data_IF_980118682551
#
_entry.id   IF_980118682551
#
_cell.length_a   1.000
_cell.length_b   1.000
_cell.length_c   1.000
_cell.angle_alpha   90.00
_cell.angle_beta   90.00
_cell.angle_gamma   90.00
#
_symmetry.space_group_name_H-M   'P 1'
#
loop_
_entity.id
_entity.type
_entity.pdbx_description
1 polymer ?
#
# COMPACT_ATOMS: atom_id res chain seq x y z
N UNK A 1 -44.22 -19.32 0.23
CA UNK A 1 -43.24 -18.58 -0.46
C UNK A 1 -41.89 -17.80 0.89
N UNK A 2 -40.87 -18.75 0.09
CA UNK A 2 -39.51 -18.89 0.79
C UNK A 2 -39.05 -16.85 0.71
N UNK A 3 -38.80 -16.40 1.36
CA UNK A 3 -37.43 -15.44 1.84
C UNK A 3 -37.68 -14.34 3.08
N UNK A 4 -37.14 -15.78 4.06
CA UNK A 4 -35.98 -15.15 4.89
C UNK A 4 -34.60 -14.93 4.22
N UNK A 5 -34.57 -13.99 3.87
CA UNK A 5 -32.92 -13.66 3.47
C UNK A 5 -32.56 -13.25 4.89
N UNK A 6 -31.98 -14.38 5.23
CA UNK A 6 -31.16 -13.87 6.85
C UNK A 6 -30.30 -12.68 6.62
N UNK A 7 -30.56 -11.64 7.90
CA UNK A 7 -29.97 -10.50 8.08
C UNK A 7 -29.19 -11.61 8.68
N UNK A 8 -27.84 -12.02 7.93
CA UNK A 8 -26.35 -12.47 8.66
C UNK A 8 -25.94 -11.01 8.82
N UNK A 9 -25.97 -10.37 9.86
CA UNK A 9 -24.45 -9.88 10.19
C UNK A 9 -23.37 -10.14 9.65
N UNK A 10 -22.60 -9.63 8.37
CA UNK A 10 -21.50 -10.06 7.82
C UNK A 10 -20.77 -9.85 9.01
N UNK A 11 -19.93 -11.20 9.14
CA UNK A 11 -19.17 -11.33 10.72
C UNK A 11 -17.78 -10.05 10.47
N UNK A 12 -18.29 -9.20 11.13
CA UNK A 12 -17.21 -8.03 11.44
C UNK A 12 -15.93 -8.59 11.71
N UNK A 13 -15.29 -9.06 10.96
CA UNK A 13 -14.24 -9.57 11.95
C UNK A 13 -13.45 -8.50 13.08
N UNK A 14 -13.42 -9.15 14.10
CA UNK A 14 -13.06 -8.74 15.62
C UNK A 14 -12.08 -7.91 15.22
N UNK A 15 -12.39 -7.20 16.41
CA UNK A 15 -10.75 -6.26 16.49
C UNK A 15 -9.04 -6.71 16.16
N UNK A 16 -8.57 -8.25 16.45
CA UNK A 16 -7.31 -8.71 16.12
C UNK A 16 -7.41 -9.63 14.94
N UNK A 17 -8.72 -9.56 13.89
CA UNK A 17 -9.01 -10.12 12.53
C UNK A 17 -8.63 -8.96 11.79
N UNK A 18 -9.20 -7.89 12.06
CA UNK A 18 -8.36 -6.42 11.32
C UNK A 18 -7.56 -6.21 11.77
N UNK A 19 -6.36 -6.60 12.94
CA UNK A 19 -5.16 -5.94 13.13
C UNK A 19 -4.51 -7.04 12.16
N UNK A 20 -4.61 -7.83 12.33
CA UNK A 20 -4.13 -8.95 11.19
C UNK A 20 -3.90 -8.67 9.92
N UNK A 21 -4.66 -8.57 9.38
CA UNK A 21 -4.98 -8.19 8.03
C UNK A 21 -4.10 -6.69 7.80
N UNK A 22 -4.47 -5.44 8.59
CA UNK A 22 -3.61 -4.38 8.32
C UNK A 22 -2.29 -4.65 8.43
N UNK A 23 -2.04 -5.69 9.04
CA UNK A 23 -0.23 -6.44 9.35
C UNK A 23 0.14 -7.01 8.03
N UNK A 24 -0.74 -8.10 7.51
CA UNK A 24 -0.37 -8.43 6.43
C UNK A 24 -0.45 -7.60 5.60
N UNK A 25 -1.36 -6.72 5.36
CA UNK A 25 -1.46 -5.61 4.24
C UNK A 25 -0.17 -4.18 4.32
N UNK A 26 0.51 -4.63 5.46
CA UNK A 26 1.89 -3.65 5.68
C UNK A 26 2.90 -4.47 5.18
N UNK A 27 3.49 -5.31 5.92
CA UNK A 27 4.31 -6.15 5.71
C UNK A 27 4.67 -6.93 4.25
N UNK A 28 3.56 -6.94 3.48
CA UNK A 28 3.18 -7.35 2.26
C UNK A 28 3.49 -6.28 0.88
N UNK A 29 2.32 -5.36 1.14
CA UNK A 29 3.51 -3.80 0.40
C UNK A 29 4.36 -3.39 1.27
N UNK A 30 4.68 -3.04 1.85
CA UNK A 30 6.12 -3.15 2.47
C UNK A 30 7.27 -3.98 1.74
N UNK A 31 7.55 -5.30 1.64
CA UNK A 31 8.40 -5.98 1.15
C UNK A 31 8.48 -5.73 -0.35
N UNK A 32 6.96 -6.34 -1.03
CA UNK A 32 7.25 -6.43 -2.42
C UNK A 32 7.33 -5.14 -3.12
N UNK A 33 6.52 -4.28 -2.38
CA UNK A 33 6.68 -2.57 -3.32
C UNK A 33 8.05 -2.20 -3.08
N UNK A 34 8.59 -2.40 -2.14
CA UNK A 34 10.41 -1.99 -2.23
C UNK A 34 11.11 -3.04 -2.67
N UNK A 35 10.70 -4.12 -3.36
CA UNK A 35 11.53 -5.09 -4.39
C UNK A 35 10.89 -4.50 -5.53
N UNK A 36 9.79 -4.02 -5.96
CA UNK A 36 9.66 -3.80 -7.87
C UNK A 36 9.65 -1.72 -7.94
N UNK A 37 9.65 -1.26 -7.12
CA UNK A 37 9.29 0.05 -6.80
C UNK A 37 10.54 1.26 -8.35
N UNK A 38 12.07 0.67 -7.89
CA UNK A 38 12.84 0.95 -8.77
C UNK A 38 13.01 0.28 -10.38
N UNK A 39 11.67 -0.62 -10.47
CA UNK A 39 11.94 -1.02 -11.71
C UNK A 39 11.64 -0.25 -13.10
N UNK A 40 12.31 0.08 -13.90
CA UNK A 40 12.48 1.09 -14.76
C UNK A 40 12.48 0.13 -16.19
N UNK A 41 12.81 0.91 -17.28
CA UNK A 41 12.79 1.05 -19.04
C UNK A 41 13.09 1.94 -19.58
N UNK A 42 13.96 2.09 -20.17
CA UNK A 42 14.39 3.50 -21.06
C UNK A 42 13.83 3.58 -22.55
N UNK A 43 13.51 4.70 -22.33
CA UNK A 43 13.07 5.36 -23.99
C UNK A 43 13.97 5.98 -24.60
N UNK A 44 14.81 5.64 -25.09
CA UNK A 44 16.45 6.65 -25.62
C UNK A 44 16.92 6.90 -24.16
N UNK A 45 17.26 7.99 -23.66
CA UNK A 45 18.00 8.53 -22.76
C UNK A 45 16.58 8.60 -21.16
N UNK A 46 15.27 8.79 -22.01
CA UNK A 46 14.91 8.77 -20.65
C UNK A 46 14.08 7.84 -19.50
N UNK A 47 14.32 7.44 -18.70
CA UNK A 47 14.04 7.09 -17.78
C UNK A 47 12.59 6.78 -17.35
N UNK A 48 12.09 5.53 -17.57
CA UNK A 48 10.36 5.30 -17.78
C UNK A 48 10.14 4.45 -16.18
N UNK A 49 10.24 4.78 -14.74
CA UNK A 49 10.17 4.91 -13.47
C UNK A 49 8.75 4.17 -13.33
N UNK A 50 8.07 3.15 -14.11
CA UNK A 50 6.61 2.49 -14.00
C UNK A 50 6.95 1.79 -12.33
N UNK A 51 7.61 1.16 -12.70
CA UNK A 51 7.99 0.30 -10.82
C UNK A 51 6.95 1.06 -9.76
N UNK A 52 7.56 2.14 -9.58
CA UNK A 52 6.77 2.89 -8.56
C UNK A 52 4.88 2.74 -8.51
N UNK A 53 4.84 2.87 -10.08
CA UNK A 53 2.96 2.52 -10.14
C UNK A 53 2.52 2.10 -10.15
N UNK A 54 3.22 0.46 -10.19
CA UNK A 54 2.82 -0.85 -9.60
C UNK A 54 3.07 -0.96 -8.00
N UNK A 55 3.81 -0.48 -7.50
CA UNK A 55 4.16 -0.48 -6.06
C UNK A 55 3.09 0.20 -5.55
N UNK A 56 3.11 1.58 -6.15
CA UNK A 56 1.21 2.11 -5.45
C UNK A 56 -0.08 1.28 -5.53
N UNK A 57 0.00 0.87 -6.49
CA UNK A 57 -1.11 0.32 -7.20
C UNK A 57 -1.44 -1.10 -6.06
N UNK A 58 -0.49 -1.56 -6.04
CA UNK A 58 -0.30 -2.87 -4.79
C UNK A 58 -0.82 -2.64 -3.27
N UNK A 59 0.09 -1.27 -2.78
CA UNK A 59 -0.42 -0.55 -1.64
C UNK A 59 -1.25 -0.04 -1.39
N UNK A 60 -2.17 0.18 -2.17
CA UNK A 60 -3.46 0.70 -2.55
C UNK A 60 -4.54 -0.17 -2.50
N UNK A 61 -4.23 -1.39 -3.21
CA UNK A 61 -5.35 -2.40 -3.06
C UNK A 61 -5.41 -2.92 -1.81
N UNK A 62 -3.90 -3.42 -0.72
CA UNK A 62 -3.98 -4.29 -0.19
C UNK A 62 -4.84 -3.28 1.39
N UNK A 63 -4.25 -1.77 1.47
CA UNK A 63 -5.26 -0.92 2.03
C UNK A 63 -6.39 -0.85 2.16
N UNK A 64 -6.57 -0.79 0.76
CA UNK A 64 -8.44 -1.16 0.75
C UNK A 64 -8.72 -2.97 1.01
N UNK A 65 -8.28 -3.68 0.70
CA UNK A 65 -8.33 -5.16 0.81
C UNK A 65 -8.81 -5.00 2.59
N UNK A 66 -7.56 -4.72 3.28
CA UNK A 66 -7.40 -5.19 4.77
C UNK A 66 -8.92 -4.07 5.29
N UNK A 67 -9.21 -3.40 4.69
CA UNK A 67 -10.48 -2.38 4.88
C UNK A 67 -11.77 -3.34 4.81
N UNK A 68 -12.17 -3.32 3.48
CA UNK A 68 -12.86 -4.07 3.14
C UNK A 68 -13.48 -5.87 3.59
N UNK A 69 -12.25 -6.85 4.15
CA UNK A 69 -12.31 -7.48 4.73
C UNK A 69 -12.54 -7.34 5.92
N UNK A 70 -12.06 -6.52 6.38
CA UNK A 70 -12.36 -6.21 7.93
C UNK A 70 -13.72 -5.88 8.54
N UNK A 71 -14.24 -4.65 7.85
CA UNK A 71 -15.31 -3.80 7.90
C UNK A 71 -14.66 -2.62 8.80
N UNK A 72 -13.18 -2.48 8.94
CA UNK A 72 -12.68 -1.39 9.81
C UNK A 72 -12.23 -0.69 8.71
N UNK A 73 -12.28 0.64 8.82
CA UNK A 73 -11.40 1.91 8.27
C UNK A 73 -9.49 1.83 9.15
N UNK A 74 -9.85 1.50 10.71
CA UNK A 74 -8.35 1.97 10.92
C UNK A 74 -7.31 0.47 10.39
N UNK A 75 -8.32 -0.57 10.40
CA UNK A 75 -7.14 -1.54 9.61
C UNK A 75 -6.39 -0.90 8.65
N UNK A 76 -6.64 -0.11 7.30
CA UNK A 76 -6.25 0.41 6.26
C UNK A 76 -5.05 1.21 6.64
N UNK A 77 -5.77 2.05 7.64
CA UNK A 77 -4.22 2.88 8.42
C UNK A 77 -3.31 2.31 8.89
N UNK A 78 -3.81 1.02 9.63
CA UNK A 78 -2.66 0.28 9.98
C UNK A 78 -1.07 -0.50 8.84
N UNK A 79 -2.40 -1.27 7.35
CA UNK A 79 -1.87 -1.16 6.92
C UNK A 79 -0.64 -0.50 5.99
N UNK A 80 -1.05 0.74 6.07
CA UNK A 80 0.05 2.42 5.14
C UNK A 80 0.99 2.37 6.38
N UNK A 81 0.68 2.48 7.50
CA UNK A 81 1.72 2.90 8.48
C UNK A 81 2.95 2.39 8.95
N UNK A 82 2.12 0.72 9.31
CA UNK A 82 3.01 -0.30 9.16
C UNK A 82 3.93 -0.72 7.81
N UNK A 83 3.08 -0.27 6.55
CA UNK A 83 3.99 -0.63 5.25
C UNK A 83 5.14 0.60 5.11
N UNK A 84 4.89 1.94 5.71
CA UNK A 84 6.05 2.67 6.16
C UNK A 84 6.86 2.65 7.05
N UNK A 85 6.61 1.76 7.97
CA UNK A 85 7.78 1.47 9.16
C UNK A 85 8.32 0.15 8.63
N UNK A 86 7.91 -0.84 7.43
CA UNK A 86 8.91 -1.72 6.86
C UNK A 86 9.48 -1.13 6.03
N UNK A 87 9.28 -0.12 5.54
CA UNK A 87 10.06 0.48 4.35
C UNK A 87 11.19 1.64 4.83
N UNK A 88 10.73 2.18 6.41
CA UNK A 88 11.77 2.98 6.71
C UNK A 88 12.84 2.21 7.51
N UNK A 89 12.02 0.36 8.18
CA UNK A 89 13.15 -0.06 8.52
C UNK A 89 14.39 -0.72 7.11
N UNK A 90 13.43 -1.55 6.37
CA UNK A 90 14.98 -2.10 5.02
C UNK A 90 15.87 -0.73 4.49
N UNK A 91 15.20 0.47 5.06
CA UNK A 91 16.07 1.65 4.68
C UNK A 91 17.03 2.42 5.78
N UNK A 92 17.29 1.78 7.17
CA UNK A 92 17.74 2.20 7.84
C UNK A 92 18.57 0.56 8.64
N UNK A 93 18.35 -0.62 8.55
CA UNK A 93 19.04 -1.40 9.00
C UNK A 93 19.30 -2.15 7.82
N UNK A 94 19.07 -2.31 6.72
CA UNK A 94 19.44 -2.64 5.48
C UNK A 94 20.85 -1.49 5.38
N UNK A 95 21.89 -2.04 4.68
CA UNK A 95 22.76 -1.77 3.70
C UNK A 95 22.23 -1.56 2.50
N UNK A 96 20.93 -1.45 2.15
CA UNK A 96 20.38 -1.46 0.96
C UNK A 96 20.05 -0.32 0.20
N UNK A 97 20.62 -0.73 -1.00
CA UNK A 97 20.99 0.23 -1.97
C UNK A 97 19.40 0.33 -2.69
N UNK A 98 18.49 -0.64 -2.63
CA UNK A 98 17.41 -0.15 -3.01
C UNK A 98 16.52 1.12 -2.71
N UNK A 99 16.53 1.36 -1.83
CA UNK A 99 15.97 3.07 -1.64
C UNK A 99 17.00 3.67 -1.79
N UNK A 100 17.06 5.09 -2.49
CA UNK A 100 18.23 5.95 -2.78
C UNK A 100 17.88 6.89 -2.32
N UNK A 101 18.85 7.88 -1.19
CA UNK A 101 18.25 9.41 -1.29
C UNK A 101 19.04 10.46 -2.30
N UNK A 102 18.26 11.60 -1.94
CA UNK A 102 18.55 12.40 -3.09
C UNK A 102 19.40 13.07 -3.51
N UNK A 103 20.68 12.41 -2.79
CA UNK A 103 21.96 12.93 -3.30
C UNK A 103 22.51 11.77 -4.24
N UNK A 104 22.13 10.88 -4.40
CA UNK A 104 22.04 9.77 -5.64
C UNK A 104 21.39 10.26 -7.48
N UNK A 105 20.74 11.36 -6.91
CA UNK A 105 20.40 11.54 -8.07
C UNK A 105 20.98 11.95 -9.88
N UNK A 106 22.28 12.67 -9.06
CA UNK A 106 23.51 12.83 -10.04
C UNK A 106 23.55 11.81 -11.05
N UNK A 107 24.03 10.63 -10.27
CA UNK A 107 24.74 9.54 -10.56
C UNK A 107 24.09 8.74 -10.97
N UNK A 108 22.63 8.03 -10.98
CA UNK A 108 21.24 7.06 -11.02
C UNK A 108 20.13 7.91 -10.60
N UNK A 109 20.11 8.84 -11.60
CA UNK A 109 18.42 9.95 -11.85
C UNK A 109 17.11 8.98 -11.63
N UNK A 110 17.43 7.69 -12.49
CA UNK A 110 15.99 7.03 -12.81
C UNK A 110 15.56 6.78 -11.05
N UNK A 111 15.99 5.56 -10.94
CA UNK A 111 16.38 4.86 -9.01
C UNK A 111 16.47 5.76 -8.07
N UNK A 112 17.07 7.00 -7.86
CA UNK A 112 16.60 7.79 -7.09
C UNK A 112 15.27 8.09 -7.16
N UNK A 113 15.24 9.03 -8.50
CA UNK A 113 13.20 8.78 -8.60
C UNK A 113 12.66 8.16 -8.33
N UNK A 114 12.30 6.66 -8.76
CA UNK A 114 11.54 6.00 -7.75
C UNK A 114 11.85 6.01 -6.99
N UNK A 115 12.47 5.85 -5.70
CA UNK A 115 12.78 5.98 -4.66
C UNK A 115 12.44 7.33 -4.26
N UNK A 116 12.14 8.18 -4.48
CA UNK A 116 11.54 9.35 -3.74
C UNK A 116 10.20 8.74 -3.85
N UNK A 117 9.64 8.70 -5.28
CA UNK A 117 8.32 8.75 -5.46
C UNK A 117 7.46 7.23 -4.31
N UNK A 118 8.11 6.69 -4.44
CA UNK A 118 8.03 5.81 -3.39
C UNK A 118 7.91 5.70 -2.36
N UNK A 119 8.78 6.79 -1.46
CA UNK A 119 9.19 6.95 0.36
C UNK A 119 7.71 7.93 0.31
N UNK A 120 7.51 9.02 -0.54
CA UNK A 120 7.21 10.25 -0.10
C UNK A 120 5.62 10.22 -0.72
N UNK A 121 5.77 9.41 -1.89
CA UNK A 121 4.32 9.30 -2.56
C UNK A 121 3.09 8.13 -1.88
N UNK A 122 4.00 7.68 -1.07
CA UNK A 122 2.46 6.61 -0.26
C UNK A 122 1.67 6.95 0.08
N UNK A 123 1.19 7.96 0.60
CA UNK A 123 0.26 8.40 0.86
C UNK A 123 -1.06 8.59 -0.15
N UNK A 124 -0.56 8.96 -0.95
CA UNK A 124 -1.03 9.19 -2.37
C UNK A 124 -2.16 8.10 -2.60
N UNK A 125 -2.24 6.33 -3.01
CA UNK A 125 -2.05 5.38 -3.37
C UNK A 125 -3.25 4.96 -1.27
N UNK A 126 -2.85 5.59 -0.91
CA UNK A 126 -3.29 4.90 0.73
C UNK A 126 -4.73 5.57 0.57
N UNK A 127 -4.18 7.22 0.64
CA UNK A 127 -5.68 8.23 0.81
C UNK A 127 -7.16 7.40 -0.44
N UNK A 128 -6.60 7.33 -1.39
CA UNK A 128 -7.41 6.90 -2.19
C UNK A 128 -8.47 5.67 -1.93
N UNK A 129 -7.34 4.69 -1.65
CA UNK A 129 -7.80 3.45 -1.20
C UNK A 129 -8.79 3.59 -0.29
N UNK A 130 -8.38 4.48 0.89
CA UNK A 130 -9.23 4.79 2.30
C UNK A 130 -10.71 5.18 1.85
N UNK A 131 -10.69 6.40 0.82
CA UNK A 131 -11.85 7.11 0.43
C UNK A 131 -12.60 5.98 -0.37
N UNK A 132 -11.96 5.23 -1.18
CA UNK A 132 -12.96 4.49 -1.88
C UNK A 132 -13.51 3.33 -1.27
N UNK A 133 -12.49 2.84 -0.27
CA UNK A 133 -13.30 1.81 1.03
C UNK A 133 -14.18 2.23 1.63
N UNK A 134 -14.30 3.49 1.87
CA UNK A 134 -15.53 4.58 3.04
C UNK A 134 -16.75 4.48 2.13
N UNK A 135 -16.45 5.03 0.93
CA UNK A 135 -17.58 4.64 0.22
C UNK A 135 -18.33 3.47 0.13
N UNK A 136 -17.93 2.64 -0.02
CA UNK A 136 -18.25 1.22 0.05
C UNK A 136 -19.08 0.76 1.34
N UNK A 137 -18.47 0.97 2.11
CA UNK A 137 -18.92 0.54 3.85
C UNK A 137 -20.17 1.85 3.75
N UNK A 138 -19.77 2.81 3.53
CA UNK A 138 -20.76 3.66 3.70
C UNK A 138 -22.41 3.37 2.60
N UNK A 139 -22.14 2.46 1.69
CA UNK A 139 -23.63 1.72 0.44
C UNK A 139 -23.89 0.98 1.22
N UNK A 140 -22.96 -0.05 2.15
CA UNK A 140 -23.39 -1.42 2.80
C UNK A 140 -24.11 -1.04 3.64
N UNK A 141 -23.57 -0.19 4.95
CA UNK A 141 -24.95 0.26 5.67
C UNK A 141 -26.42 0.86 5.62
N UNK A 142 -26.50 1.33 4.47
CA UNK A 142 -27.74 2.34 3.94
C UNK A 142 -28.72 0.78 3.17
#
# INVERSE_FOLDING_TARGET
MHEQRANQPLTVGGNPGALLRGLVAAVVAGLLGTAIHASLSYAGDIPLVWGVLLAWLLLGLLVYWSVIASGKLWAGAVGFIGCYLVVGSISYFGNDTLILPLQYLQYLPGPTIASLLWMYGMIVPAVIALTAALRVLRKRQR
#
